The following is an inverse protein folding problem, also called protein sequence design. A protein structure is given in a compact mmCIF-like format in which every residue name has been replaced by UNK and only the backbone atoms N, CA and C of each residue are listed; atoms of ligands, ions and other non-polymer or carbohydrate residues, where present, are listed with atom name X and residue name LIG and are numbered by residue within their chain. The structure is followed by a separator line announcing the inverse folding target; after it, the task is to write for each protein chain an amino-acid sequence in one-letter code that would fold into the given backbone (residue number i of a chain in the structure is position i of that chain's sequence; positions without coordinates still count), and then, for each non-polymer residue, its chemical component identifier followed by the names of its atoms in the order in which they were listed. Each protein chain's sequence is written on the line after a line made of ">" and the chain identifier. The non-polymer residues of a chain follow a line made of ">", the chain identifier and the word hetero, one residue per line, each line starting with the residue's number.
data_IF_953416075874
#
_entry.id   IF_953416075874
#
_cell.length_a   1.000
_cell.length_b   1.000
_cell.length_c   1.000
_cell.angle_alpha   90.00
_cell.angle_beta   90.00
_cell.angle_gamma   90.00
#
_symmetry.space_group_name_H-M   'P 1'
#
loop_
_entity.id
_entity.type
_entity.pdbx_description
1 polymer ?
#
# COMPACT_ATOMS: atom_id res chain seq x y z
N UNK A 1 -65.79 -14.25 -92.97
CA UNK A 1 -66.17 -14.99 -93.58
C UNK A 1 -63.87 -15.36 -93.67
N UNK A 2 -63.92 -17.01 -93.42
CA UNK A 2 -62.55 -17.61 -93.78
C UNK A 2 -61.55 -16.69 -93.35
N UNK A 3 -60.45 -17.50 -92.50
CA UNK A 3 -59.95 -18.59 -92.19
C UNK A 3 -58.56 -18.95 -91.28
N UNK A 4 -58.56 -19.42 -90.16
CA UNK A 4 -57.76 -20.37 -89.81
C UNK A 4 -56.57 -20.58 -90.82
N UNK A 5 -55.04 -20.68 -89.74
CA UNK A 5 -54.59 -21.79 -89.49
C UNK A 5 -53.27 -21.39 -88.39
N UNK A 6 -53.64 -22.37 -87.24
CA UNK A 6 -52.33 -22.63 -86.09
C UNK A 6 -51.33 -23.11 -86.98
N UNK A 7 -50.24 -22.65 -85.86
CA UNK A 7 -49.04 -23.71 -85.45
C UNK A 7 -48.75 -23.49 -84.01
N UNK A 8 -48.11 -24.33 -83.42
CA UNK A 8 -48.37 -24.71 -81.80
C UNK A 8 -46.84 -24.03 -81.20
N UNK A 9 -46.73 -23.79 -79.99
CA UNK A 9 -45.61 -24.26 -78.77
C UNK A 9 -45.34 -23.49 -78.27
N UNK A 10 -44.91 -23.85 -76.82
CA UNK A 10 -44.37 -23.52 -75.60
C UNK A 10 -44.83 -22.45 -74.86
N UNK A 11 -45.49 -22.90 -73.45
CA UNK A 11 -45.63 -22.68 -72.57
C UNK A 11 -44.52 -22.57 -71.58
N UNK A 12 -43.67 -20.81 -71.30
CA UNK A 12 -42.83 -20.94 -70.15
C UNK A 12 -42.97 -19.92 -69.18
N UNK A 13 -44.03 -19.42 -67.98
CA UNK A 13 -44.39 -18.28 -67.20
C UNK A 13 -42.99 -18.21 -66.86
N UNK A 14 -42.22 -16.71 -67.05
CA UNK A 14 -41.09 -16.30 -66.17
C UNK A 14 -41.30 -15.66 -65.76
N UNK A 15 -41.60 -15.32 -64.45
CA UNK A 15 -41.39 -15.12 -62.85
C UNK A 15 -40.39 -13.68 -63.06
N UNK A 16 -41.30 -12.93 -62.26
CA UNK A 16 -40.61 -11.56 -61.89
C UNK A 16 -38.84 -11.68 -60.91
N UNK A 17 -38.00 -10.88 -61.20
CA UNK A 17 -36.70 -10.95 -60.51
C UNK A 17 -36.32 -9.89 -60.71
N UNK A 18 -36.75 -8.48 -59.97
CA UNK A 18 -35.97 -7.37 -59.75
C UNK A 18 -34.74 -7.55 -59.04
N UNK A 19 -33.73 -6.81 -60.48
CA UNK A 19 -32.67 -7.15 -60.02
C UNK A 19 -32.52 -5.59 -58.49
N UNK A 20 -32.41 -6.22 -57.43
CA UNK A 20 -31.54 -4.83 -56.76
C UNK A 20 -30.36 -4.85 -56.81
N UNK A 21 -29.58 -3.71 -57.16
CA UNK A 21 -27.96 -3.47 -56.78
C UNK A 21 -27.97 -3.31 -55.27
N UNK A 22 -27.65 -4.63 -54.85
CA UNK A 22 -27.18 -4.97 -53.54
C UNK A 22 -25.47 -3.78 -53.69
N UNK A 23 -25.54 -3.44 -53.19
CA UNK A 23 -24.42 -2.02 -52.39
C UNK A 23 -23.75 -2.95 -51.43
N UNK A 24 -23.04 -3.97 -51.98
CA UNK A 24 -22.09 -4.09 -50.88
C UNK A 24 -20.87 -2.99 -50.29
N UNK A 25 -22.21 -2.27 -49.35
CA UNK A 25 -21.26 -1.90 -48.43
C UNK A 25 -20.51 -2.52 -47.43
N UNK A 26 -19.65 -3.20 -47.73
CA UNK A 26 -18.32 -3.24 -46.63
C UNK A 26 -18.05 -2.55 -45.44
N UNK A 27 -18.52 -2.52 -44.94
CA UNK A 27 -18.42 -1.53 -43.48
C UNK A 27 -16.82 -0.92 -43.50
N UNK A 28 -16.38 -0.69 -44.09
CA UNK A 28 -14.95 0.60 -44.10
C UNK A 28 -14.67 1.57 -43.08
N UNK A 29 -15.42 0.69 -41.62
CA UNK A 29 -15.02 1.72 -40.53
C UNK A 29 -13.35 0.58 -40.37
N UNK A 30 -12.40 0.73 -41.27
CA UNK A 30 -10.96 0.34 -40.82
C UNK A 30 -10.63 1.46 -40.17
N UNK A 31 -9.98 1.58 -39.30
CA UNK A 31 -8.49 2.28 -38.70
C UNK A 31 -8.68 3.67 -38.33
N UNK A 32 -9.78 4.20 -38.24
CA UNK A 32 -9.79 6.11 -37.99
C UNK A 32 -9.16 5.88 -36.43
N UNK A 33 -8.38 6.63 -36.19
CA UNK A 33 -7.88 6.87 -34.51
C UNK A 33 -9.07 7.48 -33.60
N UNK A 34 -9.39 7.19 -32.92
CA UNK A 34 -10.89 7.37 -32.01
C UNK A 34 -10.45 9.23 -31.48
N UNK A 35 -9.36 9.64 -31.36
CA UNK A 35 -9.16 11.16 -30.72
C UNK A 35 -7.76 11.12 -31.22
N UNK A 36 -7.58 12.07 -31.74
CA UNK A 36 -5.36 12.75 -31.35
C UNK A 36 -5.82 13.42 -30.05
N UNK A 37 -6.35 14.15 -29.53
CA UNK A 37 -6.86 14.71 -28.50
C UNK A 37 -6.85 12.96 -27.07
N UNK A 38 -6.19 13.13 -25.92
CA UNK A 38 -5.43 12.25 -25.45
C UNK A 38 -7.13 12.21 -24.45
N UNK A 39 -7.18 13.49 -23.78
CA UNK A 39 -8.69 13.62 -23.36
C UNK A 39 -9.99 12.74 -23.49
N UNK A 40 -10.30 12.63 -24.66
CA UNK A 40 -11.34 12.11 -25.58
C UNK A 40 -10.86 10.75 -26.24
N UNK A 41 -9.54 10.69 -26.35
CA UNK A 41 -9.55 9.56 -26.33
C UNK A 41 -9.69 8.35 -25.40
N UNK A 42 -8.75 8.00 -24.28
CA UNK A 42 -8.85 7.97 -23.10
C UNK A 42 -10.66 7.40 -22.50
N UNK A 43 -11.21 8.21 -22.66
CA UNK A 43 -12.86 7.27 -22.62
C UNK A 43 -13.43 6.07 -23.73
N UNK A 44 -12.32 6.88 -25.02
CA UNK A 44 -13.46 6.03 -26.41
C UNK A 44 -12.63 4.30 -25.91
N UNK A 45 -10.73 4.83 -25.97
CA UNK A 45 -10.46 3.36 -25.72
C UNK A 45 -10.99 2.32 -24.29
N UNK A 46 -11.52 2.89 -23.43
CA UNK A 46 -11.52 2.24 -21.91
C UNK A 46 -13.10 1.52 -22.16
N UNK A 47 -14.26 2.31 -23.38
CA UNK A 47 -15.31 2.03 -23.64
C UNK A 47 -15.78 -0.26 -23.88
N UNK A 48 -14.83 -1.01 -24.56
CA UNK A 48 -15.15 -1.86 -24.65
C UNK A 48 -13.82 -2.74 -24.62
N UNK A 49 -14.12 -3.98 -24.81
CA UNK A 49 -12.84 -4.85 -25.00
C UNK A 49 -12.75 -4.46 -26.92
N UNK A 50 -13.08 -4.41 -27.64
CA UNK A 50 -12.77 -4.78 -28.49
C UNK A 50 -11.70 -3.03 -28.92
N UNK A 51 -12.20 -2.23 -28.73
CA UNK A 51 -11.42 -1.06 -28.95
C UNK A 51 -9.91 -0.76 -28.18
N UNK A 52 -10.24 -1.60 -26.86
CA UNK A 52 -8.97 -1.75 -26.10
C UNK A 52 -7.77 -2.69 -26.82
N UNK A 53 -8.61 -3.53 -27.45
CA UNK A 53 -7.56 -4.84 -27.95
C UNK A 53 -7.30 -3.95 -29.84
N UNK A 54 -7.76 -3.33 -30.34
CA UNK A 54 -7.12 -2.45 -31.15
C UNK A 54 -6.28 -1.33 -31.37
N UNK A 55 -6.48 -1.01 -30.08
CA UNK A 55 -5.56 0.46 -29.95
C UNK A 55 -4.26 0.14 -28.50
N UNK A 56 -4.38 -1.36 -28.52
CA UNK A 56 -3.22 -1.89 -27.92
C UNK A 56 -1.91 -2.33 -28.23
N UNK A 57 -1.02 -2.16 -28.35
CA UNK A 57 0.87 -2.49 -29.19
C UNK A 57 0.45 -3.93 -29.34
N UNK A 58 0.96 -4.44 -30.24
CA UNK A 58 0.98 -6.15 -30.43
C UNK A 58 1.59 -6.30 -29.44
N UNK A 59 3.56 -5.85 -28.54
CA UNK A 59 3.81 -6.38 -27.72
C UNK A 59 3.78 -5.14 -26.59
N UNK A 60 3.24 -5.60 -25.73
CA UNK A 60 3.00 -4.31 -24.10
C UNK A 60 4.41 -4.95 -23.26
N UNK A 61 5.03 -4.05 -22.74
CA UNK A 61 5.60 -4.21 -21.54
C UNK A 61 4.43 -4.49 -20.13
N UNK A 62 4.81 -5.52 -19.28
CA UNK A 62 3.88 -5.63 -18.41
C UNK A 62 4.44 -5.67 -17.25
N UNK A 63 4.62 -5.09 -15.89
CA UNK A 63 5.11 -5.00 -14.98
C UNK A 63 4.43 -5.88 -13.80
N UNK A 64 4.92 -6.78 -13.27
CA UNK A 64 4.33 -7.48 -11.88
C UNK A 64 5.27 -7.50 -10.86
N UNK A 65 4.39 -7.19 -9.75
CA UNK A 65 5.24 -8.09 -8.41
C UNK A 65 5.55 -9.44 -8.21
N UNK A 66 6.86 -9.82 -7.80
CA UNK A 66 6.74 -10.77 -8.12
C UNK A 66 7.66 -11.57 -6.58
N UNK A 67 8.11 -12.17 -5.97
CA UNK A 67 8.77 -12.72 -4.65
C UNK A 67 10.04 -13.06 -5.35
N UNK A 68 11.30 -12.49 -4.67
CA UNK A 68 12.58 -12.63 -4.45
C UNK A 68 13.12 -13.12 -3.28
N UNK A 69 13.82 -14.17 -3.54
CA UNK A 69 14.30 -14.67 -2.32
C UNK A 69 13.47 -15.56 -1.36
N UNK A 70 14.32 -15.78 0.02
CA UNK A 70 13.33 -15.95 1.01
C UNK A 70 12.92 -14.66 2.00
N UNK A 71 11.45 -14.76 2.15
CA UNK A 71 11.64 -13.34 3.52
C UNK A 71 10.06 -12.61 2.69
N UNK A 72 9.37 -12.78 1.98
CA UNK A 72 8.37 -11.68 1.72
C UNK A 72 8.62 -10.71 1.19
N UNK A 73 9.96 -10.49 0.48
CA UNK A 73 10.51 -9.03 -0.52
C UNK A 73 9.80 -9.88 -1.68
N UNK A 74 9.00 -8.72 -2.43
CA UNK A 74 8.56 -8.51 -3.64
C UNK A 74 9.44 -7.13 -4.24
N UNK A 75 9.87 -7.50 -5.68
CA UNK A 75 10.55 -6.59 -6.71
C UNK A 75 9.41 -6.40 -8.04
N UNK A 76 9.36 -5.74 -8.64
CA UNK A 76 9.24 -5.75 -9.72
C UNK A 76 9.69 -6.18 -11.06
N UNK A 77 8.47 -7.00 -11.84
CA UNK A 77 9.18 -8.01 -13.10
C UNK A 77 8.63 -7.30 -14.04
N UNK A 78 9.43 -6.94 -14.87
CA UNK A 78 9.02 -6.24 -16.48
C UNK A 78 9.25 -7.86 -17.50
N UNK A 79 8.11 -7.97 -18.02
CA UNK A 79 8.39 -8.79 -19.24
C UNK A 79 7.55 -8.08 -20.49
N UNK A 80 7.67 -8.81 -21.83
CA UNK A 80 6.90 -8.42 -23.41
C UNK A 80 6.01 -9.35 -23.15
N UNK A 81 4.43 -8.75 -23.12
CA UNK A 81 3.35 -9.86 -23.88
C UNK A 81 3.00 -9.37 -24.77
N UNK A 82 2.92 -10.82 -25.42
CA UNK A 82 1.56 -10.05 -26.93
C UNK A 82 0.47 -10.08 -26.72
N UNK A 83 -0.39 -9.27 -27.56
CA UNK A 83 -1.57 -9.31 -27.61
C UNK A 83 -2.65 -10.57 -27.73
N UNK A 84 -1.97 -11.57 -27.86
CA UNK A 84 -2.46 -12.39 -27.43
C UNK A 84 -3.03 -13.30 -26.60
N UNK A 85 -1.73 -13.23 -25.42
CA UNK A 85 -1.77 -13.46 -23.67
C UNK A 85 -2.29 -12.39 -23.09
N UNK A 86 -3.05 -11.28 -23.28
CA UNK A 86 -3.73 -10.07 -23.14
C UNK A 86 -5.04 -10.67 -22.98
N UNK A 87 -5.91 -10.27 -21.77
CA UNK A 87 -7.18 -10.81 -21.34
C UNK A 87 -7.65 -9.76 -21.17
N UNK A 88 -8.70 -9.40 -22.81
CA UNK A 88 -9.46 -8.12 -22.13
C UNK A 88 -10.82 -8.06 -21.80
N UNK A 89 -11.47 -7.25 -21.40
CA UNK A 89 -11.23 -5.49 -20.84
C UNK A 89 -9.64 -5.68 -19.76
N UNK A 90 -8.67 -5.21 -20.55
CA UNK A 90 -7.33 -4.42 -19.47
C UNK A 90 -7.92 -3.65 -18.29
N UNK A 91 -8.69 -2.98 -18.76
CA UNK A 91 -9.02 -1.48 -17.85
C UNK A 91 -10.58 -1.17 -17.94
N UNK A 92 -11.12 -0.72 -16.73
CA UNK A 92 -12.80 -0.70 -16.69
C UNK A 92 -13.33 0.85 -17.63
N UNK A 93 -14.30 0.90 -17.90
CA UNK A 93 -14.31 2.20 -18.40
C UNK A 93 -13.94 3.11 -17.60
N UNK A 94 -13.68 4.18 -18.50
CA UNK A 94 -13.67 5.89 -17.98
C UNK A 94 -14.39 6.89 -18.31
N UNK A 95 -14.84 7.95 -17.31
CA UNK A 95 -15.72 8.27 -17.76
C UNK A 95 -15.11 9.80 -18.65
N UNK A 96 -15.92 10.50 -19.76
CA UNK A 96 -15.23 11.68 -20.62
C UNK A 96 -14.73 12.88 -19.43
N UNK A 97 -15.40 12.81 -18.14
CA UNK A 97 -15.14 13.41 -16.94
C UNK A 97 -14.00 13.08 -16.04
N UNK A 98 -14.11 13.66 -14.85
CA UNK A 98 -12.75 13.19 -13.35
C UNK A 98 -14.03 11.51 -13.04
N UNK A 99 -13.40 10.58 -13.85
CA UNK A 99 -13.25 9.34 -13.19
C UNK A 99 -13.00 9.63 -11.50
N UNK A 100 -13.41 9.30 -10.32
CA UNK A 100 -13.01 8.96 -8.59
C UNK A 100 -11.99 7.52 -9.02
N UNK A 101 -11.07 7.48 -8.37
CA UNK A 101 -9.86 6.28 -8.12
C UNK A 101 -9.16 6.73 -9.78
N UNK A 102 -9.35 6.83 -10.67
CA UNK A 102 -8.63 7.30 -12.19
C UNK A 102 -7.97 8.83 -11.99
N UNK A 103 -6.84 8.99 -12.22
CA UNK A 103 -5.59 9.59 -12.32
C UNK A 103 -5.26 9.89 -13.68
N UNK A 104 -5.57 10.77 -14.60
CA UNK A 104 -4.37 10.81 -15.72
C UNK A 104 -3.48 11.97 -15.89
N UNK A 105 -2.21 11.55 -15.68
CA UNK A 105 -0.61 12.01 -15.63
C UNK A 105 -0.16 12.50 -17.02
N UNK A 106 0.49 13.24 -17.50
CA UNK A 106 1.15 13.89 -18.73
C UNK A 106 2.18 13.62 -18.20
N UNK A 107 3.20 12.94 -18.74
CA UNK A 107 4.47 12.46 -18.81
C UNK A 107 4.82 13.58 -20.14
N UNK A 108 4.43 13.61 -20.65
CA UNK A 108 5.15 14.48 -22.10
C UNK A 108 4.04 14.87 -22.86
N UNK A 109 4.23 15.39 -24.16
CA UNK A 109 3.50 15.22 -25.49
C UNK A 109 2.92 14.29 -26.16
N UNK A 110 3.68 13.54 -25.56
CA UNK A 110 3.53 11.82 -26.46
C UNK A 110 3.37 10.87 -25.38
N UNK A 111 3.36 11.22 -24.10
CA UNK A 111 3.18 9.69 -23.35
C UNK A 111 2.35 10.09 -22.32
N UNK A 112 0.99 9.32 -21.69
CA UNK A 112 0.38 9.64 -20.52
C UNK A 112 0.63 8.33 -19.74
N UNK A 113 0.50 8.60 -18.44
CA UNK A 113 -0.10 7.19 -17.66
C UNK A 113 -1.23 7.36 -17.55
N UNK A 114 -1.81 6.39 -17.04
CA UNK A 114 -3.50 6.63 -16.27
C UNK A 114 -3.28 5.26 -14.87
N UNK A 115 -3.49 6.17 -13.93
CA UNK A 115 -3.35 5.79 -12.84
C UNK A 115 -4.66 4.83 -11.87
N UNK A 116 -4.94 3.61 -12.14
CA UNK A 116 -6.72 3.35 -11.88
C UNK A 116 -6.16 2.37 -10.22
N UNK A 117 -6.94 3.19 -9.12
CA UNK A 117 -6.55 2.84 -8.16
C UNK A 117 -8.42 2.68 -7.27
N UNK A 118 -8.94 2.40 -8.68
CA UNK A 118 -10.55 2.25 -8.04
C UNK A 118 -10.99 0.90 -7.38
N UNK A 119 -10.03 -0.26 -7.64
CA UNK A 119 -9.25 -1.73 -6.76
C UNK A 119 -9.11 -1.39 -4.91
N UNK A 120 -8.36 0.04 -4.99
CA UNK A 120 -7.91 0.12 -3.65
C UNK A 120 -6.13 0.45 -3.69
N UNK A 121 -5.52 1.36 -2.78
CA UNK A 121 -4.04 1.25 -3.07
C UNK A 121 -3.24 0.01 -2.97
N UNK A 122 -3.87 -1.00 -2.50
CA UNK A 122 -3.29 -2.58 -2.47
C UNK A 122 -3.50 -3.11 -3.95
N UNK A 123 -3.78 -2.85 -4.81
CA UNK A 123 -4.44 -3.17 -6.03
C UNK A 123 -4.47 -2.13 -7.50
N UNK A 124 -3.60 -1.20 -7.24
CA UNK A 124 -3.32 -0.10 -8.01
C UNK A 124 -2.78 -0.82 -9.81
N UNK A 125 -3.26 0.09 -10.45
CA UNK A 125 -2.55 -0.57 -11.99
C UNK A 125 -2.44 1.11 -12.93
N UNK A 126 -1.24 0.50 -13.40
CA UNK A 126 -0.85 1.99 -14.47
C UNK A 126 -1.08 1.38 -15.59
N UNK A 127 -1.73 2.66 -16.62
CA UNK A 127 -1.55 1.83 -18.18
C UNK A 127 -0.43 2.85 -19.00
N UNK A 128 0.53 2.35 -19.26
CA UNK A 128 0.50 3.74 -20.55
C UNK A 128 0.94 3.34 -21.59
N UNK A 129 0.47 5.02 -21.97
CA UNK A 129 0.23 5.32 -23.38
C UNK A 129 1.03 6.00 -23.83
N UNK A 130 1.47 5.53 -25.56
CA UNK A 130 2.16 6.56 -26.39
C UNK A 130 1.74 7.22 -27.42
N UNK A 131 1.86 8.37 -28.07
CA UNK A 131 1.48 8.90 -29.45
C UNK A 131 2.60 8.13 -30.42
N UNK A 132 1.55 7.91 -31.55
CA UNK A 132 1.84 6.92 -32.63
C UNK A 132 1.09 7.82 -33.47
N UNK A 133 0.90 6.87 -34.88
CA UNK A 133 -0.12 7.24 -35.78
C UNK A 133 -1.66 7.50 -35.02
N UNK A 134 -1.69 7.46 -33.98
CA UNK A 134 -2.91 7.17 -32.68
C UNK A 134 -2.33 7.38 -31.23
N UNK A 135 -3.02 7.00 -30.00
CA UNK A 135 -2.40 6.67 -29.05
C UNK A 135 -2.69 5.29 -28.98
N UNK A 136 -1.55 4.98 -28.10
CA UNK A 136 -1.64 2.95 -28.17
C UNK A 136 -1.15 2.81 -26.22
N UNK A 137 -1.94 2.16 -26.04
CA UNK A 137 -1.60 1.52 -24.90
C UNK A 137 -0.02 0.45 -25.41
N UNK A 138 0.59 1.01 -24.78
CA UNK A 138 2.12 0.00 -25.02
C UNK A 138 2.33 -0.08 -23.58
N UNK A 139 2.21 0.01 -22.29
CA UNK A 139 2.23 -0.84 -21.01
C UNK A 139 1.25 -0.83 -19.79
N UNK A 140 1.45 -2.06 -19.33
CA UNK A 140 0.48 -2.42 -18.31
C UNK A 140 1.46 -3.12 -16.88
N UNK A 141 1.10 -1.91 -15.83
CA UNK A 141 1.61 -2.43 -14.74
C UNK A 141 0.92 -2.40 -13.42
N UNK A 142 0.80 -4.31 -12.60
CA UNK A 142 -0.02 -4.87 -12.42
C UNK A 142 1.45 -4.23 -10.25
N UNK A 143 0.17 -3.76 -10.05
CA UNK A 143 0.95 -3.31 -8.19
C UNK A 143 0.41 -4.08 -7.57
N UNK A 144 -0.16 -5.27 -7.61
CA UNK A 144 -1.44 -5.69 -6.77
C UNK A 144 -0.10 -6.89 -6.32
N UNK A 145 -0.39 -7.92 -5.24
CA UNK A 145 0.28 -9.31 -4.75
C UNK A 145 -0.70 -10.21 -4.75
N UNK A 146 -0.57 -11.03 -5.98
CA UNK A 146 -1.44 -12.32 -5.63
C UNK A 146 -1.21 -13.37 -4.73
N UNK A 147 -2.55 -13.32 -4.03
CA UNK A 147 -2.28 -14.30 -3.10
C UNK A 147 -1.07 -15.98 -3.17
N UNK A 148 -1.68 -16.65 -4.21
CA UNK A 148 -0.77 -17.44 -4.94
C UNK A 148 0.52 -17.13 -4.64
N UNK A 149 1.27 -15.95 -5.15
CA UNK A 149 2.55 -15.59 -4.55
C UNK A 149 3.26 -15.33 -2.94
N UNK A 150 1.75 -15.25 -2.45
CA UNK A 150 1.77 -15.83 -0.84
C UNK A 150 2.53 -16.79 -0.17
N UNK A 151 3.33 -17.14 0.53
CA UNK A 151 3.48 -17.92 1.72
C UNK A 151 2.80 -17.73 3.14
N UNK A 152 1.76 -19.70 3.34
CA UNK A 152 1.39 -19.60 4.52
C UNK A 152 2.28 -20.01 5.18
N UNK A 153 2.72 -18.79 6.11
CA UNK A 153 3.47 -19.11 7.37
C UNK A 153 2.92 -19.10 8.77
N UNK A 154 2.85 -20.26 9.33
CA UNK A 154 1.78 -20.01 10.79
C UNK A 154 2.42 -19.34 11.39
N UNK A 155 1.95 -17.75 12.11
CA UNK A 155 2.42 -17.19 13.04
C UNK A 155 1.17 -17.72 13.84
N UNK A 156 1.50 -18.09 15.42
CA UNK A 156 0.38 -18.73 16.19
C UNK A 156 -1.05 -17.68 16.41
N UNK A 157 -0.51 -16.90 16.29
CA UNK A 157 -1.87 -15.05 16.67
C UNK A 157 -2.82 -15.21 15.73
N UNK A 158 -1.81 -15.34 14.33
CA UNK A 158 -2.73 -14.72 12.79
C UNK A 158 -3.59 -15.96 12.51
N UNK A 159 -4.85 -15.07 11.94
CA UNK A 159 -5.72 -16.58 10.80
C UNK A 159 -4.63 -16.49 9.47
N UNK A 160 -4.72 -17.51 8.33
CA UNK A 160 -4.65 -17.45 7.40
C UNK A 160 -4.33 -16.02 6.62
N UNK A 161 -5.54 -14.98 6.59
CA UNK A 161 -6.28 -14.36 5.96
C UNK A 161 -5.04 -12.80 6.62
N UNK A 162 -4.92 -13.01 7.73
CA UNK A 162 -4.29 -12.11 8.66
C UNK A 162 -2.63 -12.19 8.39
N UNK A 163 -2.35 -13.31 8.17
CA UNK A 163 -1.04 -13.80 7.82
C UNK A 163 -0.52 -13.32 6.28
N UNK A 164 -1.56 -13.02 5.50
CA UNK A 164 -1.58 -12.83 4.01
C UNK A 164 -1.65 -11.24 3.99
N UNK A 165 -2.31 -10.53 5.02
CA UNK A 165 -2.43 -8.95 5.11
C UNK A 165 -0.79 -8.89 5.63
N UNK A 166 -0.36 -9.55 6.87
CA UNK A 166 1.02 -9.13 6.97
C UNK A 166 1.74 -8.90 6.04
N UNK A 167 1.79 -10.38 5.51
CA UNK A 167 2.87 -10.22 4.25
C UNK A 167 3.45 -9.12 3.19
N UNK A 168 1.62 -8.81 2.80
CA UNK A 168 1.10 -7.80 1.95
C UNK A 168 2.43 -6.40 2.64
N UNK A 169 1.28 -5.93 3.28
CA UNK A 169 2.03 -4.61 4.41
C UNK A 169 3.57 -4.79 4.84
N UNK A 170 4.52 -5.76 4.85
CA UNK A 170 5.85 -5.59 4.74
C UNK A 170 6.63 -5.94 3.21
N UNK A 171 5.73 -5.81 2.19
CA UNK A 171 6.18 -6.19 0.46
C UNK A 171 6.26 -4.67 0.69
N UNK A 172 4.57 -3.65 0.33
CA UNK A 172 4.26 -2.32 0.28
C UNK A 172 4.71 -1.90 1.35
N UNK A 173 5.66 -1.83 2.42
CA UNK A 173 6.45 -0.98 2.81
C UNK A 173 7.88 -0.79 3.01
N UNK A 174 8.09 -1.89 2.25
CA UNK A 174 9.53 -2.12 1.49
C UNK A 174 9.53 -1.74 0.30
N UNK A 175 8.60 -1.95 -0.97
CA UNK A 175 8.64 -0.93 -1.79
C UNK A 175 8.51 0.20 -1.88
N UNK A 176 7.83 1.17 -1.08
CA UNK A 176 7.71 2.22 -0.75
C UNK A 176 8.78 2.99 0.21
N UNK A 177 9.60 2.07 1.11
CA UNK A 177 10.95 2.53 1.68
C UNK A 177 11.84 2.43 0.70
N UNK A 178 12.04 2.02 -0.54
CA UNK A 178 12.82 2.51 -1.58
C UNK A 178 13.10 4.09 -2.31
N UNK A 179 11.98 4.62 -1.74
CA UNK A 179 11.64 6.05 -2.63
C UNK A 179 12.04 6.46 -4.44
N UNK A 180 12.40 5.14 -4.77
CA UNK A 180 12.08 5.26 -6.08
C UNK A 180 10.65 5.39 -7.02
N UNK A 181 9.98 4.59 -6.25
CA UNK A 181 8.86 4.39 -7.47
C UNK A 181 7.67 5.93 -7.48
N UNK A 182 7.06 5.95 -8.48
CA UNK A 182 6.09 6.97 -8.14
C UNK A 182 5.15 6.69 -7.41
N UNK A 183 4.65 5.54 -6.70
CA UNK A 183 3.51 5.20 -5.70
C UNK A 183 4.38 5.15 -4.43
N UNK A 184 5.34 5.78 -3.72
CA UNK A 184 5.44 5.48 -2.48
C UNK A 184 4.62 5.84 -1.92
N UNK A 185 3.89 6.97 -1.73
CA UNK A 185 2.81 7.45 -0.97
C UNK A 185 2.09 6.59 -0.77
N UNK A 186 1.38 5.85 -1.60
CA UNK A 186 0.21 4.69 -1.91
C UNK A 186 0.73 3.59 -1.50
N UNK A 187 2.11 3.17 -1.67
CA UNK A 187 2.50 1.71 -1.17
C UNK A 187 2.67 2.18 0.31
N UNK A 188 3.16 3.01 1.27
CA UNK A 188 2.76 3.14 2.63
C UNK A 188 1.24 3.45 3.11
N UNK A 189 0.51 3.94 1.95
CA UNK A 189 -0.96 3.59 2.25
C UNK A 189 -1.47 2.17 2.08
N UNK A 190 -0.91 1.33 1.30
CA UNK A 190 -1.91 0.13 1.16
C UNK A 190 -1.05 -0.47 2.30
N UNK A 191 0.45 -0.38 2.92
CA UNK A 191 0.98 -0.73 3.89
C UNK A 191 0.30 -0.69 5.45
N UNK A 192 -0.22 0.28 5.44
CA UNK A 192 -1.05 0.38 6.44
C UNK A 192 -2.20 0.21 6.78
N UNK A 193 -2.99 -0.45 5.19
CA UNK A 193 -4.14 -0.67 5.34
C UNK A 193 -4.07 -2.22 5.74
N UNK A 194 -2.81 -2.64 4.93
CA UNK A 194 -2.60 -4.04 5.11
C UNK A 194 -2.31 -5.06 7.09
N UNK A 195 -1.47 -3.38 7.35
CA UNK A 195 -0.98 -3.78 8.93
C UNK A 195 -2.53 -3.77 9.64
N UNK A 196 -3.50 -2.76 9.39
CA UNK A 196 -4.79 -2.79 10.26
C UNK A 196 -5.54 -4.40 10.18
N UNK A 197 -5.32 -4.59 8.89
CA UNK A 197 -5.73 -6.33 8.74
C UNK A 197 -5.40 -6.75 9.27
N UNK A 198 -3.86 -7.16 9.23
CA UNK A 198 -2.84 -8.05 9.80
C UNK A 198 -3.07 -8.23 11.67
N UNK A 199 -3.59 -6.23 12.06
CA UNK A 199 -3.70 -6.49 13.78
C UNK A 199 -5.31 -6.69 13.77
N UNK A 200 -6.10 -7.39 13.22
CA UNK A 200 -7.09 -7.06 13.28
C UNK A 200 -8.00 -7.92 15.06
N UNK A 201 -7.19 -9.52 15.02
CA UNK A 201 -7.33 -10.24 16.64
C UNK A 201 -6.19 -9.58 17.20
N UNK A 202 -5.63 -8.14 17.11
CA UNK A 202 -4.75 -7.95 17.85
C UNK A 202 -3.19 -8.40 18.04
N UNK A 203 -2.76 -8.87 16.90
CA UNK A 203 -1.31 -9.34 16.92
C UNK A 203 -0.75 -8.46 17.53
N UNK A 204 0.69 -8.22 18.03
CA UNK A 204 1.10 -7.31 18.89
C UNK A 204 2.41 -6.43 17.69
N UNK A 205 2.87 -7.41 17.19
CA UNK A 205 3.65 -6.66 15.71
C UNK A 205 3.15 -6.31 14.92
N UNK A 206 2.27 -6.58 14.38
CA UNK A 206 1.22 -6.01 13.03
C UNK A 206 0.60 -4.86 14.12
N UNK A 207 0.31 -5.01 15.43
CA UNK A 207 -0.14 -3.43 15.80
C UNK A 207 0.89 -2.22 15.79
N UNK A 208 1.96 -2.95 16.22
CA UNK A 208 3.16 -1.94 16.76
C UNK A 208 3.52 -1.33 15.32
N UNK A 209 3.86 -1.95 14.26
CA UNK A 209 4.02 -1.41 12.80
C UNK A 209 2.77 -0.65 12.52
N UNK A 210 1.42 -0.81 12.52
CA UNK A 210 0.10 -0.29 11.78
C UNK A 210 0.54 1.20 12.60
N UNK A 211 0.91 1.26 14.21
CA UNK A 211 0.64 2.06 14.70
C UNK A 211 1.90 3.43 14.44
N UNK A 212 3.25 2.54 14.73
CA UNK A 212 4.18 3.16 14.14
C UNK A 212 4.13 4.17 12.78
N UNK A 213 3.88 3.39 11.54
CA UNK A 213 3.74 3.86 10.32
C UNK A 213 2.72 5.31 10.66
N UNK A 214 1.60 5.03 11.13
CA UNK A 214 0.83 5.87 11.13
C UNK A 214 1.21 7.31 11.61
N UNK A 215 2.28 7.13 12.61
CA UNK A 215 2.81 8.68 13.51
C UNK A 215 3.82 8.90 12.74
N UNK A 216 4.31 8.25 11.34
CA UNK A 216 5.78 8.40 10.91
C UNK A 216 5.36 9.62 9.50
N UNK A 217 4.55 10.10 9.61
CA UNK A 217 3.87 10.71 8.54
C UNK A 217 4.14 10.27 6.85
N UNK A 218 4.70 9.48 7.06
CA UNK A 218 4.57 8.78 5.51
C UNK A 218 3.48 7.64 4.48
N UNK A 219 2.26 7.58 6.02
CA UNK A 219 1.25 7.44 5.95
C UNK A 219 0.08 8.41 6.03
N UNK A 220 -1.36 8.15 6.18
CA UNK A 220 -2.04 8.91 6.89
C UNK A 220 -2.38 8.20 8.48
N UNK A 221 -2.39 9.92 9.29
CA UNK A 221 -2.39 9.45 10.43
C UNK A 221 -4.10 8.80 11.00
N UNK A 222 -4.28 7.65 11.79
CA UNK A 222 -4.82 7.32 12.71
C UNK A 222 -6.00 8.27 13.43
N UNK A 223 -7.19 8.11 13.86
CA UNK A 223 -6.74 8.81 15.29
C UNK A 223 -6.33 7.89 16.40
N UNK A 224 -6.33 8.93 17.34
CA UNK A 224 -5.79 8.69 18.04
C UNK A 224 -6.00 7.48 19.19
N UNK A 225 -7.30 7.49 18.92
CA UNK A 225 -8.36 6.24 19.99
C UNK A 225 -7.78 4.71 19.27
N UNK A 226 -7.36 4.90 18.23
CA UNK A 226 -7.04 3.59 17.31
C UNK A 226 -5.46 3.66 17.49
N UNK A 227 -4.93 4.55 17.58
CA UNK A 227 -3.50 4.47 17.92
C UNK A 227 -3.09 3.69 18.93
N UNK A 228 -3.72 4.41 20.06
CA UNK A 228 -3.86 3.86 21.46
C UNK A 228 -4.00 2.20 21.80
N UNK A 229 -5.08 1.87 20.77
CA UNK A 229 -5.78 0.58 20.91
C UNK A 229 -4.66 -0.34 20.40
N UNK A 230 -3.87 0.32 19.42
CA UNK A 230 -2.69 -0.87 18.98
C UNK A 230 -1.70 -0.87 19.72
N UNK A 231 -0.91 0.23 20.21
CA UNK A 231 0.11 0.21 21.43
C UNK A 231 -0.40 -0.27 22.16
N UNK A 232 -1.23 -0.16 22.71
CA UNK A 232 -1.89 -1.37 23.66
C UNK A 232 -1.71 -3.04 23.36
N UNK A 233 -2.40 -3.20 22.65
CA UNK A 233 -2.02 -4.79 21.35
C UNK A 233 -0.85 -4.84 21.79
N UNK A 234 0.29 -3.88 21.09
CA UNK A 234 1.64 -4.52 21.09
C UNK A 234 2.23 -4.52 22.57
N UNK A 235 2.08 -3.65 23.09
CA UNK A 235 2.32 -3.63 24.55
C UNK A 235 2.09 -4.89 25.53
N UNK A 236 1.31 -5.88 24.86
CA UNK A 236 0.90 -7.17 25.70
C UNK A 236 2.38 -8.26 25.71
N UNK A 237 2.81 -7.66 24.46
CA UNK A 237 4.01 -8.92 24.50
C UNK A 237 5.48 -8.53 23.99
N UNK A 238 5.17 -7.10 23.32
CA UNK A 238 6.80 -6.21 22.79
C UNK A 238 7.11 -4.76 23.72
N UNK A 239 8.06 -4.99 24.22
CA UNK A 239 8.70 -4.16 25.08
C UNK A 239 8.68 -3.23 24.18
N UNK A 240 8.93 -3.13 23.22
CA UNK A 240 9.02 -1.67 21.93
C UNK A 240 7.21 -1.19 22.01
N UNK A 241 6.36 -1.83 21.91
CA UNK A 241 5.15 -2.06 22.43
C UNK A 241 4.43 -0.69 23.62
N UNK A 242 5.20 -1.62 24.48
CA UNK A 242 4.78 -1.45 25.55
C UNK A 242 5.73 0.28 26.00
N UNK A 243 7.06 0.58 25.25
CA UNK A 243 7.49 1.68 25.11
C UNK A 243 6.84 3.04 24.09
N UNK A 244 6.55 2.50 23.38
CA UNK A 244 5.68 3.05 22.46
C UNK A 244 4.57 3.80 23.00
N UNK A 245 3.63 2.82 23.65
CA UNK A 245 2.69 3.39 24.46
C UNK A 245 2.96 4.76 25.69
N UNK A 246 4.38 4.42 26.18
CA UNK A 246 4.37 5.62 27.05
C UNK A 246 4.65 6.73 26.70
N UNK A 247 5.79 6.75 25.72
CA UNK A 247 5.79 7.49 24.67
C UNK A 247 4.10 8.43 24.51
N UNK A 248 3.70 7.33 23.82
CA UNK A 248 2.23 7.52 23.15
C UNK A 248 1.11 8.85 24.63
N UNK A 249 1.57 8.23 25.34
CA UNK A 249 0.50 8.81 26.40
C UNK A 249 1.08 10.39 27.02
N UNK A 250 2.63 10.42 26.88
CA UNK A 250 2.99 12.08 26.96
C UNK A 250 2.89 12.66 25.57
N UNK A 251 2.37 12.69 24.42
CA UNK A 251 2.46 13.17 23.29
C UNK A 251 1.14 13.15 22.48
N UNK A 252 0.83 12.19 22.58
CA UNK A 252 -0.28 11.57 21.81
C UNK A 252 0.11 10.90 20.33
N UNK A 253 -0.51 11.73 19.73
CA UNK A 253 -0.08 11.57 17.87
C UNK A 253 0.81 12.14 17.69
N UNK A 254 1.13 13.47 18.60
CA UNK A 254 2.55 14.83 18.08
C UNK A 254 3.61 13.94 18.44
N UNK A 255 4.42 13.26 17.84
CA UNK A 255 5.90 12.83 18.09
C UNK A 255 6.46 13.74 18.06
N UNK A 256 6.66 15.37 17.39
CA UNK A 256 7.44 16.21 18.12
C UNK A 256 6.69 17.17 19.25
N UNK A 257 6.15 16.49 20.01
CA UNK A 257 5.99 17.67 21.03
C UNK A 257 7.08 17.67 21.84
N UNK A 258 7.28 18.75 22.53
CA UNK A 258 8.43 19.05 23.63
C UNK A 258 7.44 19.25 24.77
N UNK A 259 6.31 19.40 25.02
CA UNK A 259 5.53 19.50 25.92
C UNK A 259 6.33 18.31 27.37
N UNK A 260 5.24 19.24 28.27
CA UNK A 260 5.19 18.26 29.51
C UNK A 260 4.51 16.74 28.77
N UNK A 261 4.73 15.30 29.58
CA UNK A 261 3.95 14.93 29.69
C UNK A 261 2.50 14.67 30.04
N UNK A 262 1.38 14.34 28.90
CA UNK A 262 0.03 14.58 29.35
C UNK A 262 -0.56 13.29 30.47
N UNK A 263 -0.13 12.27 30.08
CA UNK A 263 -0.63 11.45 31.00
C UNK A 263 0.44 10.74 31.63
N UNK A 264 1.23 11.49 32.49
CA UNK A 264 2.72 10.78 33.12
C UNK A 264 2.57 9.26 33.57
N UNK A 265 1.07 9.22 34.59
CA UNK A 265 1.15 8.32 35.38
C UNK A 265 1.03 6.87 34.59
N UNK A 266 -0.18 6.73 33.35
CA UNK A 266 0.07 5.94 32.49
C UNK A 266 1.10 5.56 31.81
N UNK A 267 2.37 6.80 31.30
CA UNK A 267 3.73 6.46 30.77
C UNK A 267 4.58 6.04 31.67
N UNK A 268 4.64 6.02 33.03
CA UNK A 268 5.39 5.45 34.06
C UNK A 268 5.09 4.09 33.85
N UNK A 269 3.66 3.67 34.00
CA UNK A 269 2.87 2.32 33.71
C UNK A 269 3.62 1.52 32.56
N UNK A 270 3.78 1.93 31.55
CA UNK A 270 4.00 1.11 30.28
C UNK A 270 5.13 1.09 30.23
N UNK A 271 6.14 2.13 30.91
CA UNK A 271 7.86 1.73 31.09
C UNK A 271 7.87 1.07 32.05
N UNK A 272 7.16 1.02 32.59
CA UNK A 272 7.50 -0.50 34.34
C UNK A 272 7.04 -1.57 33.11
N UNK A 273 6.20 -1.62 32.78
CA UNK A 273 5.38 -2.78 31.54
C UNK A 273 6.48 -3.55 30.66
N UNK A 274 7.44 -2.33 29.79
CA UNK A 274 8.58 -2.71 29.37
C UNK A 274 9.61 -2.91 29.77
N UNK A 275 9.34 -2.77 31.35
CA UNK A 275 10.94 -3.02 31.72
C UNK A 275 10.88 -3.90 32.88
N UNK A 276 9.74 -4.90 33.12
CA UNK A 276 9.36 -5.95 33.86
C UNK A 276 9.68 -7.53 32.33
N UNK A 277 9.63 -7.11 31.24
CA UNK A 277 9.49 -7.57 30.17
C UNK A 277 10.86 -7.45 29.55
N UNK A 278 12.14 -6.88 30.08
CA UNK A 278 13.81 -6.96 30.34
C UNK A 278 13.67 -5.51 29.42
N UNK A 279 13.63 -4.84 28.84
CA UNK A 279 14.16 -4.34 28.01
C UNK A 279 14.89 -3.26 28.32
N UNK A 280 16.14 -3.29 28.54
CA UNK A 280 17.50 -2.13 29.34
C UNK A 280 17.18 -0.77 28.60
N UNK A 281 16.41 -0.38 27.52
CA UNK A 281 16.14 1.17 27.22
C UNK A 281 15.03 1.37 28.31
N UNK A 282 14.02 0.76 28.00
CA UNK A 282 12.61 0.79 29.48
C UNK A 282 13.41 1.53 30.85
N UNK A 283 14.53 0.29 31.05
CA UNK A 283 14.62 0.58 32.28
C UNK A 283 15.52 1.72 32.44
N UNK A 284 16.27 2.30 31.67
CA UNK A 284 17.24 3.63 31.67
C UNK A 284 16.08 4.42 31.41
N UNK A 285 15.14 4.60 30.86
CA UNK A 285 14.00 5.73 30.69
C UNK A 285 13.49 5.77 32.05
N UNK A 286 13.23 4.69 32.68
CA UNK A 286 13.01 5.16 34.28
C UNK A 286 13.33 5.48 35.00
N UNK A 287 14.76 5.33 35.13
CA UNK A 287 16.30 5.92 35.66
C UNK A 287 16.30 7.45 35.26
N UNK A 288 16.00 8.29 34.55
CA UNK A 288 15.79 9.33 33.82
C UNK A 288 14.27 9.56 34.27
N UNK A 289 13.73 9.30 34.35
CA UNK A 289 11.90 10.09 34.92
C UNK A 289 12.45 9.76 36.10
N UNK A 290 12.70 9.48 36.93
CA UNK A 290 13.44 9.24 38.68
C UNK A 290 14.35 10.29 38.79
N UNK A 291 14.99 10.65 38.06
CA UNK A 291 16.08 11.41 37.90
C UNK A 291 15.31 13.35 37.53
N UNK A 292 14.47 12.95 36.71
CA UNK A 292 14.22 14.43 36.09
C UNK A 292 13.22 15.26 36.72
N UNK A 293 12.09 14.12 37.38
CA UNK A 293 10.60 14.18 37.82
C UNK A 293 9.53 14.32 36.14
N UNK A 294 9.73 14.07 35.08
CA UNK A 294 9.15 14.57 34.34
C UNK A 294 7.72 13.15 33.90
N UNK A 295 7.94 12.23 34.51
CA UNK A 295 6.53 11.48 34.91
C UNK A 295 6.30 11.07 36.33
N UNK A 296 7.26 11.32 37.00
CA UNK A 296 6.93 10.65 38.25
C UNK A 296 7.54 11.67 39.45
N UNK A 297 7.37 12.03 40.64
CA UNK A 297 8.41 12.42 41.56
C UNK A 297 9.96 12.62 41.75
N UNK A 298 10.32 13.32 41.71
CA UNK A 298 11.74 13.14 41.47
C UNK A 298 12.47 12.30 43.10
N UNK A 299 12.94 10.97 42.01
CA UNK A 299 13.92 10.08 43.06
C UNK A 299 15.22 9.82 42.76
N UNK A 300 16.38 10.13 43.97
CA UNK A 300 17.73 10.24 42.92
C UNK A 300 18.16 8.88 43.39
N UNK A 301 17.92 7.98 44.29
CA UNK A 301 18.32 6.64 45.10
C UNK A 301 17.55 6.03 44.12
N UNK A 302 16.24 5.83 43.77
CA UNK A 302 15.96 4.75 42.23
C UNK A 302 16.12 5.18 40.68
N UNK A 303 16.70 6.49 40.50
CA UNK A 303 17.05 6.63 39.39
C UNK A 303 18.21 5.95 39.23
N UNK A 304 19.31 5.84 40.48
CA UNK A 304 20.68 5.27 40.45
C UNK A 304 20.66 3.52 40.13
N UNK A 305 19.24 3.55 41.13
CA UNK A 305 18.91 1.93 40.78
C UNK A 305 18.65 1.48 39.95
N UNK A 306 17.91 1.93 39.05
CA UNK A 306 17.27 2.19 37.34
C UNK A 306 18.37 1.92 36.72
N UNK A 307 19.62 3.16 36.72
CA UNK A 307 20.74 3.14 35.82
C UNK A 307 21.68 1.94 35.81
N UNK A 308 22.09 1.11 37.74
CA UNK A 308 22.37 0.26 37.77
C UNK A 308 22.00 -1.00 36.87
N UNK A 309 20.72 -1.22 37.27
CA UNK A 309 20.16 -2.81 36.81
C UNK A 309 20.46 -2.44 34.83
N UNK A 310 19.86 -1.46 34.40
CA UNK A 310 19.83 -1.07 33.03
C UNK A 310 21.56 -1.34 32.31
N UNK A 311 22.58 -0.78 32.92
CA UNK A 311 24.00 -1.07 32.88
C UNK A 311 24.83 -2.27 32.54
N UNK A 312 24.06 -3.16 33.75
CA UNK A 312 23.97 -4.50 34.02
C UNK A 312 23.43 -5.15 32.53
N UNK A 313 22.66 -4.66 32.09
CA UNK A 313 21.87 -5.16 31.29
C UNK A 313 21.96 -4.39 29.49
N UNK A 314 23.47 -3.71 29.83
CA UNK A 314 23.92 -3.32 28.72
C UNK A 314 23.50 -2.18 28.06
N UNK A 315 22.50 -1.56 29.15
CA UNK A 315 22.60 0.13 28.46
C UNK A 315 23.67 1.26 28.52
N UNK A 316 24.52 1.32 27.73
CA UNK A 316 25.59 2.10 27.50
C UNK A 316 24.90 3.60 28.12
N UNK A 317 23.86 4.04 27.41
CA UNK A 317 23.36 4.91 27.75
C UNK A 317 23.31 5.71 29.52
N UNK A 318 23.08 4.14 30.34
CA UNK A 318 22.96 4.33 31.93
C UNK A 318 24.50 3.76 32.36
N UNK A 319 25.11 4.36 31.33
CA UNK A 319 26.69 4.02 31.94
C UNK A 319 27.05 5.78 32.33
N UNK A 320 26.76 5.85 31.29
CA UNK A 320 27.10 7.54 31.13
C UNK A 320 26.28 8.35 32.05
N UNK A 321 25.12 8.36 32.50
CA UNK A 321 24.31 9.25 33.47
C UNK A 321 24.89 8.36 34.60
N UNK A 322 25.12 7.37 35.22
CA UNK A 322 25.89 6.89 36.11
C UNK A 322 26.83 7.58 36.79
N UNK A 323 28.35 7.83 35.49
CA UNK A 323 29.17 8.39 35.61
C UNK A 323 28.88 9.76 35.81
N UNK A 324 28.24 10.94 35.49
CA UNK A 324 27.42 12.23 35.51
C UNK A 324 27.57 12.35 37.12
N UNK A 325 26.11 10.79 37.42
CA UNK A 325 25.66 10.86 38.94
C UNK A 325 26.93 11.51 39.90
N UNK A 326 28.01 9.91 39.65
CA UNK A 326 28.99 10.09 40.50
C UNK A 326 29.70 11.26 40.46
N UNK A 327 29.83 12.24 39.45
CA UNK A 327 30.56 13.49 39.57
C UNK A 327 29.98 14.84 40.02
N UNK A 328 28.90 14.09 40.12
CA UNK A 328 28.08 15.77 40.86
C UNK A 328 27.87 15.49 42.22
N UNK A 329 27.73 14.49 42.71
CA UNK A 329 27.44 13.87 44.03
C UNK A 329 28.68 13.64 44.60
N UNK A 330 29.15 14.24 46.04
CA UNK A 330 30.16 13.83 46.07
C UNK A 330 29.55 13.17 47.78
N UNK A 331 29.02 12.85 48.09
CA UNK A 331 27.91 11.91 48.38
C UNK A 331 27.71 10.85 47.23
N UNK A 332 27.89 9.33 47.64
CA UNK A 332 26.86 8.12 47.18
C UNK A 332 25.35 8.33 47.48
N UNK A 333 24.60 8.42 46.33
CA UNK A 333 23.57 8.13 46.50
C UNK A 333 23.53 6.66 46.91
N UNK A 334 22.71 6.27 47.85
CA UNK A 334 22.62 4.68 48.36
C UNK A 334 21.39 4.58 46.86
N UNK A 335 21.60 3.16 46.20
CA UNK A 335 20.16 2.73 45.23
C UNK A 335 19.87 2.23 46.36
N UNK A 336 17.96 2.45 45.84
CA UNK A 336 16.93 1.94 46.13
C UNK A 336 16.84 0.40 45.65
N UNK A 337 15.47 0.38 44.97
CA UNK A 337 14.95 -0.31 44.13
C UNK A 337 14.50 0.16 43.06
N UNK A 338 14.24 -0.35 41.74
CA UNK A 338 13.98 0.58 40.41
C UNK A 338 12.31 0.33 40.77
N UNK A 339 11.75 -0.89 39.87
CA UNK A 339 10.15 -0.97 39.67
C UNK A 339 9.98 -2.44 40.19
#
# INVERSE_FOLDING_TARGET
>A
MNGVLKKSNGIAIAVFTASLLSLFHGSAYADECPSEDFSQFLPAFSANAETQQRWTAMTVKSLVLKPVGDHGVFEPKTMGLTSTNLAFPLMAPVGADKTEGVEVEEIDDNHFNVVDKRAGNSNIKIFNFSRQACWVLEGVEDWSISEKDLVETSKPRMSEAENFCFQRAEAFRGLGGLEQYRLTGELFEASLENYLCAAASGDPQASLNAASLSLSGMAPQLQTEKVEQLFKAAATTLPEGAMSLSLFYCDGNNISSNGPCQHPAQAEEALMQAARMGSAFAINALGRAFETGELVTKDMSRAVACYQVAAKKGSKGSIAHLERLNKQTAEITKASYCY
#
